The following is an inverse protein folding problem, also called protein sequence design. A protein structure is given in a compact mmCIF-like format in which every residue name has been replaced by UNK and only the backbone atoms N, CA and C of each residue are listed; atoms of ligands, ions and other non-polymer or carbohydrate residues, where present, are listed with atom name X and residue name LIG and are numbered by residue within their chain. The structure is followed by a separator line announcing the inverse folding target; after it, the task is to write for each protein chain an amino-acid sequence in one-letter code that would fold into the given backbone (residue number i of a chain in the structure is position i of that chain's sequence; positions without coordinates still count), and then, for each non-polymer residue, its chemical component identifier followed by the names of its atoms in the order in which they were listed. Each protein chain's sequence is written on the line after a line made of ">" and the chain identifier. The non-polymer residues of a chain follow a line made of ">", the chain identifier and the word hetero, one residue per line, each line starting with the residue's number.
data_IF_962556811728
#
_entry.id   IF_962556811728
#
_cell.length_a   1.000
_cell.length_b   1.000
_cell.length_c   1.000
_cell.angle_alpha   90.00
_cell.angle_beta   90.00
_cell.angle_gamma   90.00
#
_symmetry.space_group_name_H-M   'P 1'
#
loop_
_entity.id
_entity.type
_entity.pdbx_description
1 polymer ?
#
# COMPACT_ATOMS: atom_id res chain seq x y z
N UNK A 1 2.14 -49.19 43.76
CA UNK A 1 1.67 -48.62 42.69
C UNK A 1 0.84 -47.46 42.37
N UNK A 2 1.32 -46.26 42.52
CA UNK A 2 0.89 -45.10 42.17
C UNK A 2 2.20 -43.86 42.10
N UNK A 3 2.22 -44.50 40.46
CA UNK A 3 3.31 -43.46 39.93
C UNK A 3 1.97 -42.65 39.60
N UNK A 4 3.02 -41.19 40.07
CA UNK A 4 2.01 -39.79 39.72
C UNK A 4 2.86 -39.81 38.10
N UNK A 5 2.05 -39.92 37.26
CA UNK A 5 2.42 -39.90 35.53
C UNK A 5 1.89 -38.00 35.75
N UNK A 6 2.57 -37.13 34.92
CA UNK A 6 2.69 -36.05 34.94
C UNK A 6 2.10 -35.71 33.82
N UNK A 7 0.76 -34.24 34.06
CA UNK A 7 0.23 -34.53 33.23
C UNK A 7 0.72 -34.06 31.64
N UNK A 8 0.15 -34.62 30.39
CA UNK A 8 1.00 -34.54 28.87
C UNK A 8 1.12 -33.11 28.60
N UNK A 9 0.00 -32.26 29.20
CA UNK A 9 -0.39 -30.78 29.12
C UNK A 9 1.29 -29.84 29.18
N UNK A 10 1.63 -30.36 30.52
CA UNK A 10 2.82 -29.27 30.92
C UNK A 10 3.59 -29.81 30.09
N UNK A 11 4.02 -30.85 29.66
CA UNK A 11 5.47 -30.83 29.17
C UNK A 11 5.39 -30.61 27.66
N UNK A 12 4.15 -30.60 26.86
CA UNK A 12 4.22 -29.93 25.40
C UNK A 12 4.31 -28.28 25.44
N UNK A 13 4.06 -27.69 26.92
CA UNK A 13 3.66 -26.44 27.44
C UNK A 13 5.49 -25.81 27.63
N UNK A 14 5.94 -26.85 28.53
CA UNK A 14 7.40 -26.25 28.91
C UNK A 14 8.38 -26.53 27.21
N UNK A 15 7.87 -27.34 26.39
CA UNK A 15 9.15 -27.76 24.99
C UNK A 15 8.65 -26.26 24.18
N UNK A 16 7.15 -25.87 23.85
CA UNK A 16 6.50 -24.85 23.35
C UNK A 16 7.17 -23.27 23.65
N UNK A 17 7.31 -23.41 25.10
CA UNK A 17 8.25 -22.13 25.71
C UNK A 17 9.28 -22.30 25.19
N UNK A 18 10.46 -23.32 25.69
CA UNK A 18 11.53 -23.42 24.82
C UNK A 18 11.75 -22.50 23.30
N UNK A 19 11.07 -23.80 22.68
CA UNK A 19 11.22 -23.17 21.11
C UNK A 19 10.86 -21.78 20.73
N UNK A 20 10.18 -21.76 21.27
CA UNK A 20 9.58 -19.71 21.40
C UNK A 20 10.56 -18.53 22.19
N UNK A 21 11.08 -19.28 23.28
CA UNK A 21 12.67 -18.42 23.76
C UNK A 21 13.63 -17.96 22.36
N UNK A 22 13.61 -19.63 21.97
CA UNK A 22 15.04 -19.96 21.25
C UNK A 22 14.90 -18.74 19.84
N UNK A 23 13.36 -18.97 19.36
CA UNK A 23 13.20 -18.45 17.88
C UNK A 23 13.31 -16.93 18.06
N UNK A 24 12.87 -16.33 19.59
CA UNK A 24 13.29 -14.80 19.67
C UNK A 24 14.30 -14.11 19.92
N UNK A 25 15.18 -15.05 20.61
CA UNK A 25 16.57 -14.57 20.69
C UNK A 25 17.29 -14.97 19.35
N UNK A 26 16.75 -16.01 18.47
CA UNK A 26 17.76 -15.83 17.25
C UNK A 26 16.73 -14.38 16.39
N UNK A 27 15.88 -14.47 16.78
CA UNK A 27 15.23 -13.03 15.57
C UNK A 27 16.01 -11.61 16.06
N UNK A 28 15.94 -11.84 17.46
CA UNK A 28 16.85 -10.31 18.63
C UNK A 28 18.33 -10.11 18.16
N UNK A 29 19.20 -11.19 17.80
CA UNK A 29 20.44 -11.63 17.23
C UNK A 29 20.90 -11.66 15.69
N UNK A 30 19.60 -11.67 14.81
CA UNK A 30 20.01 -11.48 13.51
C UNK A 30 19.53 -9.78 13.51
N UNK A 31 18.72 -9.58 13.79
CA UNK A 31 18.07 -7.78 13.93
C UNK A 31 19.58 -6.71 14.68
N UNK A 32 19.57 -7.25 15.95
CA UNK A 32 21.34 -6.92 16.13
C UNK A 32 22.34 -6.44 15.26
N UNK A 33 22.41 -7.80 14.64
CA UNK A 33 23.50 -8.22 14.13
C UNK A 33 23.45 -7.19 11.82
N UNK A 34 22.32 -7.02 12.17
CA UNK A 34 21.65 -6.58 10.70
C UNK A 34 21.61 -7.70 9.25
N UNK A 35 21.45 -8.91 9.64
CA UNK A 35 21.33 -9.92 9.08
C UNK A 35 20.28 -10.03 8.21
N UNK A 36 19.49 -9.10 7.46
CA UNK A 36 18.42 -9.43 7.03
C UNK A 36 18.05 -10.48 6.02
N UNK A 37 19.38 -11.11 5.24
CA UNK A 37 19.29 -12.61 4.61
C UNK A 37 18.74 -13.76 5.57
N UNK A 38 19.33 -13.74 6.61
CA UNK A 38 19.38 -14.64 7.85
C UNK A 38 17.93 -14.62 8.39
N UNK A 39 17.67 -13.28 8.55
CA UNK A 39 16.40 -12.78 8.71
C UNK A 39 15.06 -13.32 8.38
N UNK A 40 15.42 -13.03 7.32
CA UNK A 40 14.00 -13.09 6.22
C UNK A 40 13.91 -14.93 5.88
N UNK A 41 14.66 -15.44 5.93
CA UNK A 41 15.11 -17.28 6.22
C UNK A 41 14.23 -17.77 7.08
N UNK A 42 15.27 -17.23 8.35
CA UNK A 42 14.05 -17.29 9.58
C UNK A 42 12.57 -17.13 9.83
N UNK A 43 12.25 -16.01 9.39
CA UNK A 43 10.62 -15.60 8.87
C UNK A 43 9.64 -16.29 8.15
N UNK A 44 10.27 -16.90 6.62
CA UNK A 44 9.90 -17.61 6.17
C UNK A 44 9.87 -19.24 6.59
N UNK A 45 10.86 -19.60 7.51
CA UNK A 45 10.60 -21.06 7.64
C UNK A 45 9.73 -20.73 8.79
N UNK A 46 9.68 -19.94 9.70
CA UNK A 46 8.67 -19.89 10.90
C UNK A 46 7.21 -19.05 10.77
N UNK A 47 7.00 -18.99 9.11
CA UNK A 47 5.79 -18.23 8.68
C UNK A 47 4.42 -19.04 9.15
N UNK A 48 4.22 -20.15 9.21
CA UNK A 48 3.40 -21.13 9.68
C UNK A 48 3.29 -21.37 10.91
N UNK A 49 3.82 -21.06 11.49
CA UNK A 49 4.24 -21.30 13.26
C UNK A 49 3.15 -20.52 13.97
N UNK A 50 1.82 -20.48 14.76
CA UNK A 50 1.47 -20.13 15.37
C UNK A 50 2.44 -18.83 16.52
N UNK A 51 3.54 -19.70 17.09
CA UNK A 51 4.10 -18.58 17.93
C UNK A 51 4.86 -17.55 17.19
N UNK A 52 5.02 -17.58 15.89
CA UNK A 52 5.73 -16.01 15.40
C UNK A 52 5.35 -15.31 15.60
N UNK A 53 3.94 -14.88 15.77
CA UNK A 53 3.30 -13.71 16.27
C UNK A 53 3.99 -13.01 17.44
N UNK A 54 3.85 -14.30 18.49
CA UNK A 54 4.06 -14.16 19.78
C UNK A 54 5.59 -13.69 20.12
N UNK A 55 6.13 -14.58 19.60
CA UNK A 55 7.78 -14.09 19.27
C UNK A 55 7.99 -12.14 19.08
N UNK A 56 7.31 -11.78 18.08
CA UNK A 56 7.36 -10.45 17.28
C UNK A 56 6.40 -9.52 18.37
N UNK A 57 5.49 -10.12 18.85
CA UNK A 57 4.63 -9.51 19.91
C UNK A 57 5.06 -9.40 21.43
N UNK A 58 4.97 -8.04 22.26
CA UNK A 58 4.94 -7.95 23.99
C UNK A 58 4.48 -9.19 24.09
N UNK A 59 5.72 -9.57 24.97
CA UNK A 59 5.89 -10.20 26.24
C UNK A 59 5.15 -9.25 27.69
N UNK A 60 4.23 -10.01 28.49
CA UNK A 60 3.88 -9.26 29.81
C UNK A 60 4.72 -9.25 30.26
N UNK A 61 5.88 -9.09 30.37
CA UNK A 61 7.01 -8.62 31.56
C UNK A 61 7.78 -7.32 31.08
N UNK A 62 8.00 -6.29 31.98
CA UNK A 62 8.44 -4.91 31.62
C UNK A 62 9.58 -4.35 31.24
N UNK A 63 10.32 -5.33 30.60
CA UNK A 63 11.88 -5.51 30.25
C UNK A 63 12.13 -5.43 28.57
N UNK A 64 11.27 -5.72 27.83
CA UNK A 64 11.79 -6.78 26.68
C UNK A 64 12.00 -6.02 25.59
N UNK A 65 13.12 -5.58 24.79
CA UNK A 65 13.40 -5.05 23.82
C UNK A 65 12.67 -5.87 22.46
N UNK A 66 12.21 -5.78 21.62
CA UNK A 66 11.71 -6.48 20.64
C UNK A 66 12.82 -6.39 19.37
N UNK A 67 12.99 -7.08 18.33
CA UNK A 67 13.44 -7.30 16.96
C UNK A 67 13.83 -6.06 16.54
N UNK A 68 12.73 -5.93 16.35
CA UNK A 68 12.16 -4.23 15.78
C UNK A 68 12.95 -3.15 16.52
N UNK A 69 13.20 -3.21 17.80
CA UNK A 69 14.29 -2.28 18.44
C UNK A 69 15.27 -2.52 18.08
N UNK A 70 16.05 -3.73 18.33
CA UNK A 70 17.33 -3.56 17.94
C UNK A 70 17.37 -3.33 16.35
N UNK A 71 16.72 -3.88 15.33
CA UNK A 71 16.82 -3.52 14.24
C UNK A 71 17.03 -1.68 13.98
N UNK A 72 16.53 -1.18 15.00
CA UNK A 72 16.15 0.19 14.45
C UNK A 72 16.99 0.94 15.05
N UNK A 73 17.61 0.55 16.51
CA UNK A 73 18.67 1.17 16.98
C UNK A 73 19.96 1.22 16.39
N UNK A 74 20.07 -0.55 15.93
CA UNK A 74 21.52 -0.72 14.64
C UNK A 74 21.23 0.01 13.52
N UNK A 75 20.28 0.89 13.04
CA UNK A 75 19.85 1.60 12.03
C UNK A 75 20.08 0.79 10.57
N UNK A 76 19.26 -0.65 10.81
CA UNK A 76 19.23 -1.86 10.11
C UNK A 76 18.06 -1.78 8.94
N UNK A 77 17.99 -0.65 8.23
CA UNK A 77 16.51 -0.74 7.17
C UNK A 77 15.71 -1.73 7.04
N UNK A 78 16.76 -2.55 6.48
CA UNK A 78 16.28 -3.81 6.26
C UNK A 78 15.87 -4.84 6.65
N UNK A 79 16.00 -5.26 7.90
CA UNK A 79 15.86 -5.82 8.80
C UNK A 79 14.05 -5.04 9.40
N UNK A 80 14.48 -3.59 9.88
CA UNK A 80 13.24 -2.58 10.04
C UNK A 80 12.26 -3.46 9.20
N UNK A 81 12.47 -3.21 7.66
CA UNK A 81 11.35 -3.10 6.62
C UNK A 81 10.50 -4.63 6.80
N UNK A 82 11.79 -5.75 7.15
CA UNK A 82 11.09 -7.25 6.83
C UNK A 82 10.09 -7.16 8.16
N UNK A 83 10.77 -6.86 9.17
CA UNK A 83 9.97 -7.15 10.88
C UNK A 83 8.45 -6.42 10.61
N UNK A 84 8.60 -5.05 9.93
CA UNK A 84 7.37 -4.36 10.11
C UNK A 84 6.21 -4.85 8.62
N UNK A 85 6.87 -5.72 7.96
CA UNK A 85 5.68 -5.98 6.90
C UNK A 85 5.21 -7.49 7.84
N UNK A 86 5.87 -8.23 8.98
CA UNK A 86 5.10 -9.15 9.50
C UNK A 86 4.40 -8.85 10.43
N UNK A 87 4.55 -7.40 11.11
CA UNK A 87 3.90 -6.80 12.34
C UNK A 87 2.37 -6.33 11.63
N UNK A 88 2.68 -5.77 10.00
CA UNK A 88 1.30 -5.14 9.22
C UNK A 88 0.78 -6.64 9.27
N UNK A 89 1.49 -7.83 8.57
CA UNK A 89 0.90 -8.77 8.39
C UNK A 89 -0.49 -9.59 9.67
N UNK A 90 0.59 -9.53 10.58
CA UNK A 90 -0.20 -10.26 12.22
C UNK A 90 -0.73 -9.02 13.05
N UNK A 91 -1.27 -7.93 12.34
CA UNK A 91 -1.96 -7.09 12.81
C UNK A 91 -1.35 -6.25 14.13
N UNK A 92 0.39 -6.47 14.46
CA UNK A 92 0.74 -6.41 15.57
C UNK A 92 0.87 -4.58 15.83
N UNK A 93 1.28 -3.66 16.84
CA UNK A 93 1.36 -2.53 17.02
C UNK A 93 2.77 -2.29 16.45
N UNK A 94 2.81 -1.16 15.49
CA UNK A 94 4.23 -0.76 15.03
C UNK A 94 4.72 0.28 16.21
N UNK A 95 4.11 0.77 17.13
CA UNK A 95 4.70 1.16 18.59
C UNK A 95 5.12 0.98 19.22
N UNK A 96 5.05 -0.24 19.17
CA UNK A 96 5.62 -1.04 20.61
C UNK A 96 6.59 -0.42 22.17
N UNK A 97 6.24 0.37 23.19
CA UNK A 97 6.64 0.94 23.98
C UNK A 97 8.43 -0.34 24.50
N UNK A 98 9.15 0.37 24.48
CA UNK A 98 10.44 0.05 25.37
C UNK A 98 10.08 0.55 26.75
N UNK A 99 11.02 -0.46 27.87
CA UNK A 99 10.81 -0.18 28.88
C UNK A 99 11.33 1.33 29.29
N UNK A 100 11.47 2.25 28.38
CA UNK A 100 11.72 3.60 28.77
C UNK A 100 10.82 4.65 27.95
N UNK A 101 9.85 4.14 27.38
CA UNK A 101 8.92 4.69 26.53
C UNK A 101 9.14 4.29 25.54
N UNK A 102 10.15 4.36 24.80
CA UNK A 102 10.99 4.64 23.75
C UNK A 102 10.38 3.58 22.44
N UNK A 103 9.75 4.33 21.34
CA UNK A 103 9.08 3.42 20.17
C UNK A 103 10.09 2.99 19.60
N UNK A 104 10.29 1.92 18.19
CA UNK A 104 11.07 2.00 17.42
C UNK A 104 11.61 3.30 16.58
N UNK A 105 10.45 4.60 16.30
CA UNK A 105 10.69 5.33 15.56
C UNK A 105 11.66 6.36 16.23
N UNK A 106 11.47 6.02 18.01
CA UNK A 106 12.52 7.11 18.88
C UNK A 106 14.02 6.32 18.46
N UNK A 107 14.18 5.23 18.43
CA UNK A 107 15.67 4.31 18.43
C UNK A 107 15.96 4.79 17.02
N UNK A 108 15.60 4.49 15.54
CA UNK A 108 15.74 4.65 14.45
C UNK A 108 15.79 6.74 14.31
N UNK A 109 15.41 7.27 15.05
CA UNK A 109 15.50 8.57 14.87
C UNK A 109 16.78 8.66 15.94
N UNK A 110 17.01 8.30 16.46
CA UNK A 110 18.70 8.40 17.36
C UNK A 110 19.87 7.49 16.90
N UNK A 111 19.51 6.85 15.67
CA UNK A 111 20.53 6.10 14.88
C UNK A 111 21.19 6.96 13.76
N UNK A 112 19.94 7.67 13.51
CA UNK A 112 20.37 8.58 12.21
C UNK A 112 19.50 7.99 11.09
N UNK A 113 18.98 6.90 11.06
CA UNK A 113 18.64 6.27 9.88
C UNK A 113 17.13 6.65 9.13
N UNK A 114 17.45 7.73 8.21
CA UNK A 114 16.17 8.23 7.54
C UNK A 114 15.34 7.22 6.98
N UNK A 115 15.85 5.59 6.60
CA UNK A 115 15.04 4.70 5.82
C UNK A 115 13.92 4.23 6.75
N UNK A 116 14.45 3.91 8.08
CA UNK A 116 14.04 3.23 8.94
C UNK A 116 12.80 3.74 9.70
N UNK A 117 13.13 5.39 9.72
CA UNK A 117 12.03 6.77 10.19
C UNK A 117 11.19 6.79 9.53
N UNK A 118 11.02 6.69 7.45
CA UNK A 118 10.52 6.89 6.52
C UNK A 118 9.67 5.71 6.49
N UNK A 119 10.09 4.49 6.91
CA UNK A 119 9.13 2.89 6.31
C UNK A 119 8.35 3.06 7.91
N UNK A 120 8.89 3.52 9.32
CA UNK A 120 8.04 3.82 10.80
C UNK A 120 6.82 4.50 10.27
N UNK A 121 7.12 5.71 9.25
CA UNK A 121 6.49 6.46 9.99
C UNK A 121 5.33 6.73 8.45
N UNK A 122 5.48 5.49 7.29
CA UNK A 122 4.70 4.97 6.33
C UNK A 122 3.99 3.60 6.98
N UNK A 123 4.49 3.03 8.08
CA UNK A 123 3.51 2.11 8.83
C UNK A 123 2.77 2.70 9.86
N UNK A 124 2.55 3.84 9.49
CA UNK A 124 1.51 5.06 11.06
C UNK A 124 2.20 4.98 12.08
N UNK A 125 3.52 5.16 12.41
CA UNK A 125 3.98 4.81 13.57
C UNK A 125 4.15 6.68 13.74
N UNK A 126 3.68 6.65 15.47
CA UNK A 126 3.08 8.48 15.98
C UNK A 126 4.63 8.96 16.39
N UNK A 127 5.02 10.08 14.98
CA UNK A 127 5.60 10.82 15.57
C UNK A 127 5.80 11.76 16.71
N UNK A 128 4.86 12.16 17.70
CA UNK A 128 4.64 12.67 18.46
C UNK A 128 4.54 11.70 19.94
N UNK A 129 5.09 10.71 19.69
CA UNK A 129 4.87 9.35 21.26
C UNK A 129 5.81 10.28 21.57
N UNK A 130 6.13 10.31 23.04
CA UNK A 130 6.86 10.56 24.25
C UNK A 130 7.63 9.20 25.01
N UNK A 131 8.99 9.45 24.81
CA UNK A 131 10.14 8.82 25.65
C UNK A 131 9.43 9.01 27.17
N UNK A 132 9.26 8.18 28.13
CA UNK A 132 9.73 8.13 29.81
C UNK A 132 10.37 9.97 29.99
N UNK A 133 11.25 9.95 29.39
CA UNK A 133 11.81 11.72 29.67
C UNK A 133 11.35 12.65 29.12
N UNK A 134 9.54 12.55 28.37
CA UNK A 134 9.13 13.19 27.73
C UNK A 134 9.80 13.59 26.40
N UNK A 135 10.83 13.15 25.70
CA UNK A 135 11.72 13.79 24.87
C UNK A 135 10.36 13.21 23.52
N UNK A 136 10.52 13.45 22.08
CA UNK A 136 10.10 13.35 20.93
C UNK A 136 11.46 12.70 19.76
N UNK A 137 10.85 11.81 19.19
CA UNK A 137 12.05 11.59 18.19
C UNK A 137 12.29 12.52 17.51
N UNK A 138 12.17 13.41 17.00
CA UNK A 138 12.88 14.67 16.40
C UNK A 138 13.79 15.03 17.33
N UNK A 139 13.52 15.26 18.81
CA UNK A 139 14.72 15.74 19.38
C UNK A 139 15.63 14.83 19.92
N UNK A 140 15.46 13.71 19.53
CA UNK A 140 16.59 12.68 19.49
C UNK A 140 17.78 12.51 18.44
N UNK A 141 16.75 12.96 17.50
CA UNK A 141 17.88 13.38 15.93
C UNK A 141 18.26 14.82 16.07
N UNK A 142 17.51 15.49 16.72
CA UNK A 142 18.31 16.95 16.50
C UNK A 142 19.67 17.07 17.90
N UNK A 143 19.41 16.43 18.77
CA UNK A 143 20.67 16.02 19.81
C UNK A 143 21.80 15.65 19.01
N UNK A 144 21.79 14.60 18.18
CA UNK A 144 22.81 13.72 17.61
C UNK A 144 22.87 14.54 16.11
N UNK A 145 22.45 15.60 15.72
CA UNK A 145 22.71 16.24 14.50
C UNK A 145 22.18 15.60 13.07
N UNK A 146 21.55 14.33 13.40
CA UNK A 146 20.80 13.81 12.62
C UNK A 146 19.54 14.64 11.38
N UNK A 147 20.35 15.75 10.56
CA UNK A 147 19.74 16.78 10.07
C UNK A 147 18.23 15.79 8.71
N UNK A 148 18.81 15.05 8.17
CA UNK A 148 18.07 14.45 7.40
C UNK A 148 16.87 13.68 7.97
N UNK A 149 17.07 13.43 9.23
CA UNK A 149 16.15 12.47 9.87
C UNK A 149 15.30 13.54 10.72
N UNK A 150 16.06 14.75 10.83
CA UNK A 150 14.98 15.35 11.49
C UNK A 150 14.28 16.25 10.39
N UNK A 151 14.51 16.32 9.02
CA UNK A 151 13.66 17.08 8.03
C UNK A 151 12.31 16.19 7.56
N UNK A 152 12.70 15.03 7.79
CA UNK A 152 11.72 13.79 7.73
C UNK A 152 10.44 13.87 8.86
N UNK A 153 11.06 13.90 9.81
CA UNK A 153 9.82 13.99 11.58
C UNK A 153 9.25 15.27 11.23
N UNK A 154 9.58 16.17 10.77
CA UNK A 154 9.27 17.61 10.97
C UNK A 154 8.31 17.85 9.64
N UNK A 155 8.38 17.18 8.58
CA UNK A 155 7.48 17.04 7.85
C UNK A 155 5.90 16.22 8.09
N UNK A 156 6.35 16.00 8.99
CA UNK A 156 4.89 15.98 10.12
C UNK A 156 4.44 16.25 10.98
N UNK A 157 4.04 17.55 10.99
CA UNK A 157 3.95 18.43 11.99
C UNK A 157 2.86 17.79 12.92
N UNK A 158 2.91 18.42 14.25
CA UNK A 158 1.83 18.02 15.49
C UNK A 158 0.46 18.41 15.05
N UNK A 159 -0.03 17.85 15.58
CA UNK A 159 -1.81 18.09 15.11
C UNK A 159 -1.92 19.78 16.05
N UNK A 160 -1.98 21.13 15.45
CA UNK A 160 -2.41 21.94 16.14
C UNK A 160 -2.82 21.90 17.48
N UNK A 161 -2.53 22.75 18.57
CA UNK A 161 -4.11 22.62 19.52
C UNK A 161 -5.15 23.13 18.81
N UNK A 162 -6.10 22.88 19.21
CA UNK A 162 -7.52 23.61 18.35
C UNK A 162 -7.77 24.53 19.27
N UNK A 163 -7.44 26.36 18.64
CA UNK A 163 -8.50 27.34 18.97
C UNK A 163 -9.81 27.68 17.81
N UNK A 164 -10.51 28.82 18.10
CA UNK A 164 -11.76 28.76 16.61
C UNK A 164 -11.29 28.92 15.43
N UNK A 165 -11.46 29.40 14.25
CA UNK A 165 -11.85 29.53 12.78
C UNK A 165 -12.38 30.88 13.49
N UNK A 166 -12.19 32.20 12.16
CA UNK A 166 -11.55 31.87 10.52
C UNK A 166 -10.30 32.98 10.37
N UNK A 167 -9.86 33.12 9.24
CA UNK A 167 -10.38 33.35 8.07
C UNK A 167 -9.04 33.06 6.98
N UNK A 168 -9.35 33.12 5.85
CA UNK A 168 -8.28 33.40 4.64
C UNK A 168 -7.36 33.95 4.32
N UNK A 169 -6.02 34.08 4.74
CA UNK A 169 -5.34 34.87 3.86
C UNK A 169 -3.72 34.16 4.32
N UNK A 170 -2.72 33.86 2.71
CA UNK A 170 -1.10 33.77 3.20
C UNK A 170 -1.01 32.28 3.08
N UNK A 171 -0.21 31.33 2.29
CA UNK A 171 0.93 32.08 1.59
C UNK A 171 0.80 30.46 0.49
N UNK A 172 1.34 31.25 -0.59
CA UNK A 172 1.65 30.77 -1.80
C UNK A 172 3.25 31.21 -1.32
N UNK A 173 4.24 30.45 -1.08
CA UNK A 173 5.70 30.67 -1.57
C UNK A 173 6.47 29.40 -0.96
N UNK A 174 6.96 28.26 -1.99
CA UNK A 174 7.72 27.34 -1.55
C UNK A 174 8.33 27.48 -2.66
N UNK A 175 9.63 27.00 -3.34
CA UNK A 175 10.55 26.72 -4.52
C UNK A 175 10.26 25.51 -5.65
N UNK A 176 9.94 26.42 -6.79
CA UNK A 176 9.07 25.18 -7.92
C UNK A 176 10.43 24.52 -8.03
N UNK A 177 11.02 23.89 -7.70
CA UNK A 177 13.01 23.24 -8.06
C UNK A 177 12.89 22.09 -6.90
N UNK A 178 12.67 21.55 -6.26
CA UNK A 178 12.64 20.81 -4.97
C UNK A 178 12.20 19.21 -5.16
N UNK A 179 12.77 18.16 -5.20
CA UNK A 179 12.01 16.67 -5.53
C UNK A 179 11.34 16.04 -3.96
N UNK A 180 9.73 16.12 -4.54
CA UNK A 180 9.03 16.01 -3.44
C UNK A 180 9.44 14.93 -2.29
N UNK A 181 10.37 13.88 -2.95
CA UNK A 181 10.46 12.95 -1.54
C UNK A 181 12.66 13.27 -0.41
N UNK A 182 13.16 14.00 -0.97
CA UNK A 182 14.40 14.21 -0.71
C UNK A 182 14.65 15.72 -0.54
N UNK A 183 13.80 16.76 -1.11
CA UNK A 183 14.56 18.29 -0.90
C UNK A 183 15.33 18.60 -1.71
N UNK A 184 15.97 17.71 -2.53
CA UNK A 184 17.75 18.28 -3.10
C UNK A 184 17.39 19.33 -4.68
N UNK A 185 18.02 20.40 -4.67
CA UNK A 185 17.96 21.12 -5.86
C UNK A 185 18.08 21.01 -7.20
N UNK A 186 16.97 20.62 -8.18
CA UNK A 186 17.27 19.74 -9.43
C UNK A 186 18.32 21.20 -9.92
N UNK A 187 19.72 20.49 -10.16
CA UNK A 187 20.56 21.08 -11.39
C UNK A 187 20.03 20.53 -12.35
N UNK A 188 19.87 21.66 -13.34
CA UNK A 188 19.59 21.28 -14.96
C UNK A 188 20.60 20.04 -15.70
N UNK A 189 20.36 18.90 -15.46
CA UNK A 189 21.06 17.65 -15.94
C UNK A 189 20.21 16.43 -16.61
N UNK A 190 20.14 16.50 -17.42
CA UNK A 190 20.03 15.13 -18.31
C UNK A 190 18.06 14.95 -18.10
N UNK A 191 17.41 15.07 -18.94
CA UNK A 191 15.88 15.32 -19.05
C UNK A 191 15.96 14.12 -20.35
N UNK A 192 16.27 12.57 -19.92
CA UNK A 192 16.11 11.69 -20.46
C UNK A 192 15.37 10.23 -19.60
N UNK A 193 14.94 10.65 -18.70
CA UNK A 193 13.84 9.32 -18.05
C UNK A 193 12.96 9.92 -17.50
N UNK A 194 11.67 10.65 -18.43
CA UNK A 194 9.94 10.74 -17.46
C UNK A 194 9.76 10.34 -16.31
N UNK A 195 9.50 10.49 -15.35
CA UNK A 195 8.87 9.89 -14.96
C UNK A 195 7.68 10.87 -14.38
N UNK A 196 6.57 10.83 -13.43
CA UNK A 196 5.86 12.38 -12.87
C UNK A 196 6.35 12.39 -11.60
N UNK A 197 5.62 13.30 -11.00
CA UNK A 197 5.99 14.46 -9.96
C UNK A 197 7.39 14.20 -9.74
N UNK A 198 8.53 14.88 -10.10
CA UNK A 198 9.66 14.87 -9.43
C UNK A 198 10.15 14.19 -8.46
N UNK A 199 10.09 13.01 -8.46
CA UNK A 199 10.90 11.83 -7.64
C UNK A 199 12.46 11.97 -7.95
N UNK A 200 13.53 11.30 -7.17
CA UNK A 200 15.01 11.48 -7.32
C UNK A 200 14.82 10.12 -7.96
N UNK A 201 16.22 9.80 -8.16
CA UNK A 201 16.63 8.82 -9.43
C UNK A 201 15.95 7.31 -7.86
N UNK A 202 16.86 7.51 -6.87
CA UNK A 202 17.20 7.27 -5.70
C UNK A 202 15.85 6.46 -5.37
N UNK A 203 15.19 7.43 -5.74
CA UNK A 203 13.52 6.70 -4.73
C UNK A 203 12.56 6.53 -5.09
N UNK A 204 13.17 6.36 -6.82
CA UNK A 204 12.04 5.90 -8.32
C UNK A 204 12.61 4.32 -8.12
N UNK A 205 13.92 4.53 -7.88
CA UNK A 205 14.48 3.11 -7.31
C UNK A 205 13.91 1.68 -6.60
N UNK A 206 13.89 2.77 -5.53
CA UNK A 206 13.39 2.18 -4.09
C UNK A 206 11.92 1.82 -4.36
N UNK A 207 11.75 2.88 -4.33
CA UNK A 207 9.72 2.44 -4.71
C UNK A 207 9.51 0.96 -5.96
N UNK A 208 9.93 1.45 -6.51
CA UNK A 208 10.14 0.08 -7.89
C UNK A 208 10.46 -1.55 -7.10
N UNK A 209 11.59 -1.27 -6.61
CA UNK A 209 11.90 -2.76 -5.85
C UNK A 209 10.75 -3.01 -4.42
N UNK A 210 10.27 -1.75 -3.95
CA UNK A 210 8.88 -3.01 -2.85
C UNK A 210 7.90 -2.86 -3.79
N UNK A 211 7.95 -2.21 -4.80
CA UNK A 211 6.67 -2.67 -5.55
C UNK A 211 6.65 -3.86 -6.59
N UNK A 212 7.83 -4.04 -7.13
CA UNK A 212 8.21 -5.38 -7.88
C UNK A 212 8.05 -6.81 -6.42
N UNK A 213 8.68 -6.34 -5.77
CA UNK A 213 8.52 -7.20 -4.24
C UNK A 213 7.02 -7.74 -3.82
N UNK A 214 5.99 -6.32 -3.81
CA UNK A 214 4.41 -6.28 -3.56
C UNK A 214 3.72 -7.17 -4.77
N UNK A 215 4.49 -7.03 -6.24
CA UNK A 215 3.59 -8.00 -6.99
C UNK A 215 4.11 -9.19 -7.14
N UNK A 216 5.57 -9.66 -6.62
CA UNK A 216 5.73 -11.46 -6.79
C UNK A 216 4.95 -11.99 -5.57
N UNK A 217 4.60 -11.33 -4.41
CA UNK A 217 3.49 -11.72 -3.41
C UNK A 217 2.43 -11.95 -4.09
N UNK A 218 1.86 -11.69 -4.88
CA UNK A 218 0.44 -11.62 -5.50
C UNK A 218 0.41 -12.04 -7.01
N UNK A 219 1.43 -12.17 -7.75
CA UNK A 219 1.19 -13.00 -8.81
C UNK A 219 1.17 -14.18 -9.13
N UNK A 220 0.60 -15.05 -8.03
CA UNK A 220 0.23 -16.10 -8.40
C UNK A 220 -0.89 -16.02 -8.77
N UNK A 221 -1.53 -16.74 -10.06
CA UNK A 221 -2.41 -16.61 -11.11
C UNK A 221 -3.61 -17.43 -11.09
N UNK A 222 -4.64 -17.34 -10.57
CA UNK A 222 -5.71 -18.07 -11.18
C UNK A 222 -6.20 -18.90 -12.53
N UNK A 223 -5.71 -19.60 -12.68
CA UNK A 223 -6.43 -20.42 -14.48
C UNK A 223 -7.21 -20.00 -14.62
N UNK A 224 -7.71 -19.40 -16.43
CA UNK A 224 -8.78 -19.13 -16.51
C UNK A 224 -9.72 -17.59 -16.18
N UNK A 225 -8.60 -16.67 -15.16
CA UNK A 225 -9.31 -15.62 -14.92
C UNK A 225 -8.80 -14.47 -16.26
N UNK A 226 -9.96 -13.98 -16.66
CA UNK A 226 -9.26 -13.07 -17.78
C UNK A 226 -8.24 -11.61 -17.10
N UNK A 227 -7.35 -11.73 -17.78
CA UNK A 227 -6.70 -10.24 -17.59
C UNK A 227 -6.30 -9.21 -18.34
N UNK A 228 -6.65 -7.83 -17.42
CA UNK A 228 -6.45 -6.61 -18.36
C UNK A 228 -5.51 -5.41 -18.26
N UNK A 229 -5.32 -4.54 -18.87
CA UNK A 229 -3.88 -3.70 -19.05
C UNK A 229 -5.04 -2.28 -19.05
N UNK A 230 -4.16 -1.38 -18.39
CA UNK A 230 -4.38 0.10 -18.20
C UNK A 230 -2.81 1.09 -18.84
N UNK A 231 -2.82 1.69 -19.16
CA UNK A 231 -1.89 2.45 -19.79
C UNK A 231 -2.40 3.81 -19.09
N UNK A 232 -1.28 4.65 -18.57
CA UNK A 232 -1.63 5.80 -17.70
C UNK A 232 -0.76 6.99 -18.06
N UNK A 233 -1.20 8.03 -18.50
CA UNK A 233 -0.70 9.26 -18.63
C UNK A 233 -1.12 10.73 -17.59
N UNK A 234 0.24 10.81 -17.82
CA UNK A 234 -0.58 12.45 -16.12
C UNK A 234 -0.21 13.93 -17.56
N UNK A 235 -0.68 15.23 -17.95
CA UNK A 235 -0.66 15.77 -18.60
C UNK A 235 -0.17 15.21 -19.72
N UNK A 236 -0.19 13.81 -20.44
CA UNK A 236 -0.14 13.77 -21.94
C UNK A 236 1.22 12.89 -21.74
N UNK A 237 1.87 12.91 -20.59
CA UNK A 237 3.31 11.89 -20.57
C UNK A 237 2.64 10.91 -19.75
N UNK A 238 3.41 9.79 -20.69
CA UNK A 238 3.34 8.52 -19.99
C UNK A 238 3.44 7.79 -18.37
N UNK A 239 3.00 7.35 -18.08
CA UNK A 239 3.28 7.54 -16.34
C UNK A 239 3.46 5.60 -16.21
N UNK A 240 3.14 5.15 -16.68
CA UNK A 240 2.96 3.54 -16.85
C UNK A 240 2.18 2.72 -16.88
N UNK A 241 1.84 1.23 -16.75
CA UNK A 241 0.90 0.19 -17.43
C UNK A 241 0.11 -0.26 -15.53
N UNK A 242 -0.90 -0.37 -15.37
CA UNK A 242 -1.43 -1.35 -14.22
C UNK A 242 -1.84 -2.69 -14.79
N UNK A 243 -1.27 -4.00 -14.12
CA UNK A 243 -2.19 -5.09 -14.91
C UNK A 243 -2.56 -5.44 -13.52
N UNK A 244 -4.43 -6.19 -14.48
CA UNK A 244 -4.83 -6.58 -13.16
C UNK A 244 -5.76 -8.31 -14.08
N UNK A 245 -6.23 -8.60 -12.67
CA UNK A 245 -7.07 -10.16 -13.03
C UNK A 245 -8.33 -9.57 -12.47
N UNK A 246 -9.41 -10.38 -13.40
CA UNK A 246 -10.54 -10.43 -13.16
C UNK A 246 -11.11 -11.50 -12.36
N UNK A 247 -12.05 -11.33 -11.53
CA UNK A 247 -12.53 -12.51 -11.04
C UNK A 247 -13.64 -13.15 -11.40
N UNK A 248 -13.52 -13.66 -13.11
CA UNK A 248 -15.25 -14.27 -13.81
C UNK A 248 -15.23 -15.16 -12.75
N UNK A 249 -14.55 -16.33 -12.87
CA UNK A 249 -14.93 -17.59 -11.45
C UNK A 249 -16.34 -17.08 -10.73
N UNK A 250 -16.33 -16.14 -9.87
CA UNK A 250 -17.18 -15.22 -8.98
C UNK A 250 -18.18 -14.17 -9.02
N UNK A 251 -17.38 -13.39 -9.99
CA UNK A 251 -18.50 -12.10 -10.63
C UNK A 251 -18.39 -12.05 -12.06
N UNK A 252 -19.18 -13.27 -12.83
CA UNK A 252 -18.94 -12.61 -14.22
C UNK A 252 -18.97 -11.98 -14.61
N UNK A 253 -20.52 -11.29 -14.76
CA UNK A 253 -20.85 -10.55 -15.13
C UNK A 253 -20.35 -8.80 -14.99
N UNK A 254 -20.24 -8.54 -13.88
CA UNK A 254 -19.03 -7.40 -13.18
C UNK A 254 -17.56 -7.77 -14.27
N UNK A 255 -17.22 -8.56 -13.79
CA UNK A 255 -15.87 -8.88 -14.59
C UNK A 255 -16.07 -8.79 -16.53
N UNK A 256 -16.66 -9.43 -17.03
CA UNK A 256 -17.20 -9.35 -18.26
C UNK A 256 -17.65 -7.50 -18.61
N UNK A 257 -18.39 -6.72 -18.15
CA UNK A 257 -18.45 -5.59 -18.04
C UNK A 257 -17.04 -4.52 -18.06
N UNK A 258 -16.34 -5.10 -17.54
CA UNK A 258 -15.16 -4.51 -17.37
C UNK A 258 -14.19 -4.97 -18.61
N UNK A 259 -14.01 -6.05 -18.76
CA UNK A 259 -13.44 -6.82 -20.10
C UNK A 259 -13.66 -6.24 -21.12
N UNK A 260 -15.17 -5.98 -21.46
CA UNK A 260 -15.38 -5.26 -22.62
C UNK A 260 -15.20 -3.70 -22.64
N UNK A 261 -15.54 -3.21 -21.51
CA UNK A 261 -14.69 -1.70 -21.84
C UNK A 261 -13.32 -1.20 -21.68
N UNK A 262 -12.37 -2.18 -21.27
CA UNK A 262 -10.84 -2.00 -22.02
C UNK A 262 -10.99 -2.60 -23.08
N UNK A 263 -11.80 -4.00 -23.67
CA UNK A 263 -11.43 -3.61 -24.93
C UNK A 263 -11.99 -2.64 -26.01
N UNK A 264 -12.75 -2.34 -25.69
CA UNK A 264 -13.93 -1.32 -26.78
C UNK A 264 -14.34 -2.31 -27.73
N UNK A 265 -14.69 -3.63 -27.78
CA UNK A 265 -14.98 -4.44 -28.74
C UNK A 265 -16.52 -4.41 -28.98
N UNK A 266 -17.43 -3.95 -28.22
CA UNK A 266 -18.88 -3.30 -28.38
C UNK A 266 -19.45 -2.38 -29.30
N UNK A 267 -18.35 -1.23 -29.30
CA UNK A 267 -18.32 -0.16 -29.84
C UNK A 267 -19.00 0.77 -29.44
N UNK A 268 -19.64 1.83 -30.17
CA UNK A 268 -20.50 2.69 -29.68
C UNK A 268 -21.77 2.41 -28.76
N UNK A 269 -22.13 2.81 -27.97
CA UNK A 269 -23.55 2.38 -27.21
C UNK A 269 -24.88 3.00 -28.33
N UNK A 270 -25.30 2.49 -29.08
CA UNK A 270 -26.93 2.70 -30.09
C UNK A 270 -27.35 3.72 -28.52
N UNK A 271 -27.87 3.23 -27.55
CA UNK A 271 -29.09 3.84 -26.57
C UNK A 271 -28.39 5.16 -26.14
N UNK A 272 -26.90 5.31 -25.95
CA UNK A 272 -26.55 6.38 -24.83
C UNK A 272 -25.95 7.30 -26.03
N UNK A 273 -26.30 7.67 -26.67
CA UNK A 273 -25.59 9.09 -27.46
C UNK A 273 -24.87 8.40 -28.90
N UNK A 274 -24.70 7.08 -29.00
CA UNK A 274 -23.24 6.63 -29.37
C UNK A 274 -21.73 6.94 -28.88
N UNK A 275 -21.92 6.90 -27.48
CA UNK A 275 -20.80 7.04 -26.83
C UNK A 275 -20.16 5.58 -26.98
N UNK A 276 -18.64 5.80 -27.51
CA UNK A 276 -17.59 4.43 -27.22
C UNK A 276 -17.78 4.04 -25.90
N UNK A 277 -18.21 2.43 -25.52
CA UNK A 277 -18.50 1.45 -24.80
C UNK A 277 -16.73 1.48 -24.49
N UNK A 278 -15.71 2.22 -24.24
CA UNK A 278 -14.21 2.21 -24.18
C UNK A 278 -13.57 3.13 -23.08
N UNK A 279 -12.74 2.21 -22.45
CA UNK A 279 -11.89 3.47 -21.02
C UNK A 279 -10.70 4.07 -21.48
N UNK A 280 -9.97 3.78 -22.91
CA UNK A 280 -9.20 4.76 -23.52
C UNK A 280 -9.70 6.22 -23.36
N UNK A 281 -9.05 6.73 -23.08
CA UNK A 281 -9.33 8.40 -22.98
C UNK A 281 -10.34 8.95 -21.93
N UNK A 282 -10.62 8.05 -20.89
CA UNK A 282 -11.29 8.29 -19.67
C UNK A 282 -10.16 8.70 -19.13
N UNK A 283 -10.76 9.91 -17.98
CA UNK A 283 -9.95 10.67 -16.73
C UNK A 283 -10.26 9.68 -15.41
N UNK A 284 -9.27 9.90 -14.73
CA UNK A 284 -9.46 9.53 -13.57
C UNK A 284 -9.61 10.84 -12.89
N UNK A 285 -10.83 11.11 -12.81
CA UNK A 285 -11.41 11.69 -12.13
C UNK A 285 -11.58 12.54 -10.48
N UNK A 286 -11.14 11.17 -9.80
CA UNK A 286 -11.16 11.14 -8.35
C UNK A 286 -10.21 10.35 -7.57
N UNK A 287 -8.64 10.86 -7.13
CA UNK A 287 -8.18 10.27 -6.20
C UNK A 287 -7.85 10.83 -4.89
N UNK A 288 -7.95 10.01 -3.71
CA UNK A 288 -8.23 10.08 -2.76
C UNK A 288 -6.74 9.72 -1.91
N UNK A 289 -5.62 10.36 -1.29
CA UNK A 289 -4.31 9.59 -0.82
C UNK A 289 -4.88 8.44 0.46
N UNK A 290 -4.62 7.01 0.34
CA UNK A 290 -5.02 6.24 1.35
C UNK A 290 -6.12 5.89 1.35
N UNK A 291 -6.86 5.74 0.23
CA UNK A 291 -8.13 5.11 -0.19
C UNK A 291 -8.26 4.82 -1.39
N UNK A 292 -8.98 6.09 -2.61
CA UNK A 292 -9.18 5.06 -3.86
C UNK A 292 -8.33 6.19 -4.75
N UNK A 293 -8.28 5.39 -5.96
CA UNK A 293 -8.14 6.28 -7.30
C UNK A 293 -9.21 5.36 -8.20
N UNK A 294 -10.00 6.52 -8.39
CA UNK A 294 -11.42 5.93 -9.36
C UNK A 294 -11.57 6.71 -10.65
N UNK A 295 -11.83 6.19 -11.48
CA UNK A 295 -12.22 6.51 -12.96
C UNK A 295 -13.60 5.84 -13.98
N UNK A 296 -13.82 5.53 -15.13
CA UNK A 296 -14.62 5.00 -15.90
C UNK A 296 -16.09 5.26 -15.96
N UNK A 297 -15.87 6.96 -15.57
CA UNK A 297 -16.67 7.86 -16.13
C UNK A 297 -16.27 8.42 -17.94
N UNK A 298 -16.57 7.67 -18.88
CA UNK A 298 -16.53 7.89 -20.19
C UNK A 298 -17.47 8.43 -20.93
N UNK A 299 -18.68 8.69 -20.09
CA UNK A 299 -19.46 9.72 -21.23
C UNK A 299 -19.64 11.14 -20.91
N UNK A 300 -19.42 11.77 -18.81
CA UNK A 300 -19.04 13.01 -18.35
C UNK A 300 -18.12 13.43 -17.97
N UNK A 301 -17.09 12.33 -17.87
CA UNK A 301 -15.82 12.38 -17.51
C UNK A 301 -15.63 13.30 -16.21
N UNK A 302 -16.62 13.37 -15.09
CA UNK A 302 -16.94 14.13 -14.04
C UNK A 302 -17.20 13.56 -12.90
N UNK A 303 -17.64 11.93 -12.92
CA UNK A 303 -17.94 11.09 -12.10
C UNK A 303 -19.31 11.21 -11.67
N UNK A 304 -20.20 11.92 -12.70
CA UNK A 304 -21.71 11.47 -12.88
C UNK A 304 -22.04 10.31 -13.38
N UNK A 305 -21.58 10.07 -14.85
CA UNK A 305 -21.78 10.01 -16.05
C UNK A 305 -21.49 8.04 -15.84
N UNK A 306 -20.97 7.59 -16.86
CA UNK A 306 -20.90 5.75 -16.72
C UNK A 306 -21.92 5.26 -17.13
N UNK A 307 -22.31 4.29 -17.99
CA UNK A 307 -23.14 3.26 -18.39
C UNK A 307 -22.15 2.03 -18.53
N UNK A 308 -22.96 0.86 -18.27
CA UNK A 308 -22.35 -0.68 -18.52
C UNK A 308 -22.60 -0.70 -20.06
N UNK A 309 -21.87 -2.02 -20.41
CA UNK A 309 -22.01 -3.10 -21.76
C UNK A 309 -23.59 -3.57 -21.80
N UNK A 310 -24.47 -3.26 -20.59
CA UNK A 310 -25.40 -4.19 -20.83
C UNK A 310 -26.78 -3.07 -20.70
N UNK A 311 -26.48 -1.84 -21.36
CA UNK A 311 -28.04 -0.61 -21.72
C UNK A 311 -27.86 0.08 -20.28
N UNK A 312 -27.11 0.12 -19.05
CA UNK A 312 -27.43 1.28 -17.88
C UNK A 312 -26.88 0.53 -17.23
N UNK A 313 -27.76 0.83 -16.14
CA UNK A 313 -26.92 0.49 -14.57
C UNK A 313 -26.93 -1.37 -14.59
N UNK A 314 -26.26 -1.99 -13.41
CA UNK A 314 -26.59 -3.82 -13.58
C UNK A 314 -26.47 -3.97 -11.99
N UNK A 315 -26.79 -4.61 -11.30
CA UNK A 315 -27.18 -5.55 -9.99
C UNK A 315 -25.70 -5.59 -9.23
N UNK A 316 -25.71 -5.52 -8.11
CA UNK A 316 -24.47 -6.11 -7.33
C UNK A 316 -24.56 -7.77 -7.37
N UNK A 317 -23.57 -7.83 -8.12
CA UNK A 317 -23.38 -9.30 -8.25
C UNK A 317 -23.54 -10.52 -7.27
N UNK A 318 -21.81 -9.84 -6.40
CA UNK A 318 -22.15 -10.73 -5.24
C UNK A 318 -20.81 -10.26 -4.03
N UNK A 319 -21.16 -10.42 -2.83
CA UNK A 319 -20.29 -9.83 -1.88
C UNK A 319 -20.09 -10.94 -0.87
N UNK A 320 -19.63 -12.51 -1.69
CA UNK A 320 -18.91 -13.57 -0.88
C UNK A 320 -17.49 -13.71 -1.59
N UNK A 321 -16.75 -13.90 -0.50
CA UNK A 321 -15.28 -14.28 -0.74
C UNK A 321 -14.53 -12.40 -0.83
N UNK A 322 -13.61 -13.29 -1.92
CA UNK A 322 -12.98 -11.85 -2.57
C UNK A 322 -14.21 -11.09 -2.87
N UNK A 323 -15.28 -11.27 -3.93
CA UNK A 323 -15.51 -10.06 -4.36
C UNK A 323 -16.38 -9.09 -3.02
N UNK A 324 -16.42 -9.55 -1.73
CA UNK A 324 -16.97 -8.86 -0.81
C UNK A 324 -15.56 -8.02 -0.13
N UNK A 325 -14.15 -8.15 -0.06
CA UNK A 325 -13.68 -7.79 0.73
C UNK A 325 -12.44 -6.57 0.06
N UNK A 326 -12.68 -5.69 0.16
CA UNK A 326 -11.56 -4.32 0.26
C UNK A 326 -10.32 -5.01 0.56
N UNK A 327 -9.35 -5.98 0.60
CA UNK A 327 -8.05 -6.59 1.07
C UNK A 327 -7.08 -5.44 1.09
N UNK A 328 -7.01 -3.93 0.49
CA UNK A 328 -5.54 -3.83 0.42
C UNK A 328 -5.45 -3.16 -0.59
N UNK A 329 -4.07 -2.61 -0.85
CA UNK A 329 -3.86 -1.99 -2.01
C UNK A 329 -4.02 -3.15 -3.39
N UNK A 330 -4.69 -2.03 -4.28
CA UNK A 330 -4.93 -2.61 -5.52
C UNK A 330 -6.12 -3.93 -6.22
N UNK A 331 -7.07 -3.72 -4.97
CA UNK A 331 -8.65 -4.26 -5.61
C UNK A 331 -9.17 -3.30 -6.17
N UNK A 332 -9.70 -4.31 -7.34
CA UNK A 332 -10.91 -3.71 -8.19
C UNK A 332 -12.09 -3.62 -7.58
N UNK A 333 -12.39 -2.32 -7.92
CA UNK A 333 -14.09 -2.92 -7.30
C UNK A 333 -15.31 -1.87 -8.24
N UNK A 334 -15.99 -1.82 -8.13
CA UNK A 334 -17.76 -0.87 -8.80
C UNK A 334 -17.99 0.17 -8.12
N UNK A 335 -17.64 1.33 -8.85
CA UNK A 335 -18.46 2.60 -7.98
C UNK A 335 -19.64 2.69 -8.69
N UNK A 336 -20.63 2.58 -7.25
CA UNK A 336 -22.03 2.92 -7.43
C UNK A 336 -22.70 3.63 -6.53
N UNK A 337 -24.18 4.32 -6.86
CA UNK A 337 -24.58 5.54 -6.27
C UNK A 337 -25.69 4.87 -5.42
N UNK A 338 -25.43 3.58 -4.72
CA UNK A 338 -26.12 2.71 -4.03
C UNK A 338 -26.46 1.26 -4.69
N UNK A 339 -27.21 0.47 -3.60
CA UNK A 339 -27.29 -0.63 -4.34
C UNK A 339 -28.03 -0.92 -5.53
N UNK A 340 -27.42 -2.07 -6.03
CA UNK A 340 -27.76 -2.37 -7.84
C UNK A 340 -27.47 -1.35 -8.77
N UNK A 341 -26.49 -0.34 -8.87
CA UNK A 341 -26.52 0.72 -9.74
C UNK A 341 -24.80 0.56 -10.45
N UNK A 342 -24.15 -0.40 -10.46
CA UNK A 342 -23.02 -0.50 -11.15
C UNK A 342 -22.86 0.21 -12.62
N UNK A 343 -21.94 0.67 -13.12
CA UNK A 343 -22.52 1.24 -14.09
C UNK A 343 -20.83 1.06 -15.15
N UNK A 344 -19.94 1.92 -15.00
CA UNK A 344 -18.84 1.96 -16.09
C UNK A 344 -17.56 2.04 -14.55
N UNK A 345 -18.07 3.15 -13.99
CA UNK A 345 -17.16 3.41 -12.60
C UNK A 345 -16.59 2.58 -11.78
N UNK A 346 -15.28 2.75 -11.94
CA UNK A 346 -14.85 1.94 -11.23
C UNK A 346 -13.60 2.13 -10.29
N UNK A 347 -12.93 2.18 -9.12
CA UNK A 347 -11.81 2.67 -8.53
C UNK A 347 -10.65 1.40 -7.78
N UNK A 348 -10.00 1.91 -7.94
CA UNK A 348 -8.57 0.61 -7.59
C UNK A 348 -7.95 1.39 -5.94
N UNK A 349 -8.57 0.54 -4.79
CA UNK A 349 -8.27 0.80 -3.66
C UNK A 349 -6.48 1.02 -3.22
N UNK A 350 -6.26 2.18 -2.58
CA UNK A 350 -4.67 2.89 -2.06
C UNK A 350 -4.74 1.90 -0.68
N UNK A 351 -5.16 1.66 0.06
CA UNK A 351 -5.31 0.50 1.26
C UNK A 351 -6.22 -0.27 1.60
N UNK A 352 -6.34 -0.63 2.94
CA UNK A 352 -7.55 -1.93 3.31
C UNK A 352 -8.68 -1.05 3.94
N UNK A 353 -10.25 -1.26 2.95
CA UNK A 353 -11.06 -0.74 2.80
C UNK A 353 -12.26 -1.45 3.39
N UNK A 354 -12.80 -1.93 4.73
CA UNK A 354 -13.29 -2.87 5.13
C UNK A 354 -14.52 -2.36 4.99
N UNK A 355 -14.53 -1.18 5.40
CA UNK A 355 -16.21 0.18 5.42
C UNK A 355 -16.81 0.33 4.03
N UNK A 356 -15.86 -0.40 3.04
CA UNK A 356 -16.89 -0.65 1.64
C UNK A 356 -17.34 -2.18 1.60
N UNK A 357 -17.29 -2.97 2.49
CA UNK A 357 -17.76 -4.50 2.38
C UNK A 357 -18.92 -4.23 2.29
N UNK A 358 -19.28 -4.94 1.64
CA UNK A 358 -21.26 -5.25 1.29
C UNK A 358 -21.80 -4.14 0.67
N UNK A 359 -21.15 -3.52 0.06
CA UNK A 359 -21.71 -2.31 -0.55
C UNK A 359 -21.27 -2.25 -1.94
N UNK A 360 -19.71 -2.27 -2.43
CA UNK A 360 -19.35 -2.15 -3.55
C UNK A 360 -18.86 -3.09 -3.69
N UNK A 361 -18.80 -4.05 -5.31
CA UNK A 361 -18.34 -5.31 -5.76
C UNK A 361 -17.02 -5.63 -6.45
N UNK A 362 -16.17 -6.45 -5.30
CA UNK A 362 -15.32 -6.48 -6.51
C UNK A 362 -15.38 -7.14 -6.99
N UNK A 363 -14.13 -7.32 -8.18
CA UNK A 363 -14.37 -7.72 -9.20
C UNK A 363 -13.22 -8.40 -9.67
N UNK A 364 -11.89 -7.86 -8.96
CA UNK A 364 -10.79 -7.86 -9.75
C UNK A 364 -8.97 -7.58 -8.66
N UNK A 365 -8.34 -8.02 -9.07
CA UNK A 365 -6.86 -7.46 -8.29
C UNK A 365 -6.00 -7.02 -9.16
N UNK A 366 -5.14 -5.85 -9.18
CA UNK A 366 -3.54 -5.85 -9.69
C UNK A 366 -2.72 -6.90 -9.64
N UNK A 367 -1.89 -6.89 -10.68
CA UNK A 367 -1.08 -8.03 -10.75
C UNK A 367 0.62 -7.65 -10.72
N UNK A 368 0.38 -6.25 -11.38
CA UNK A 368 1.71 -4.95 -11.55
C UNK A 368 1.16 -4.08 -11.88
N UNK A 369 2.29 -2.95 -11.84
CA UNK A 369 1.78 -1.53 -11.59
C UNK A 369 1.74 -1.08 -10.64
N UNK A 370 2.09 -1.78 -9.61
CA UNK A 370 1.51 -0.90 -8.05
C UNK A 370 2.58 0.32 -8.00
N UNK A 371 3.51 0.59 -8.88
CA UNK A 371 4.48 1.90 -8.76
C UNK A 371 3.33 3.31 -9.48
N UNK A 372 2.79 2.90 -10.28
CA UNK A 372 1.71 3.66 -11.64
C UNK A 372 0.79 4.12 -10.32
N UNK A 373 0.18 2.97 -9.50
CA UNK A 373 -0.57 3.33 -8.55
C UNK A 373 -0.03 4.33 -7.25
N UNK A 374 1.00 4.19 -6.68
CA UNK A 374 1.74 4.80 -5.85
C UNK A 374 2.22 6.33 -6.33
N UNK A 375 2.64 6.30 -7.76
CA UNK A 375 2.76 7.83 -8.35
C UNK A 375 1.42 8.10 -8.27
N UNK A 376 -0.07 7.87 -8.95
CA UNK A 376 -1.32 8.43 -9.09
C UNK A 376 -1.49 8.68 -7.74
N UNK A 377 -1.41 8.40 -6.27
CA UNK A 377 -1.56 8.44 -5.21
C UNK A 377 -1.51 9.82 -4.82
N UNK A 378 -0.10 10.16 -5.34
CA UNK A 378 0.64 12.13 -5.01
C UNK A 378 0.33 12.93 -5.76
N UNK A 379 -0.85 12.46 -6.60
CA UNK A 379 -1.77 13.84 -7.55
C UNK A 379 -3.39 13.84 -6.91
N UNK A 380 -3.14 13.01 -6.03
CA UNK A 380 -4.82 13.01 -5.13
C UNK A 380 -4.49 13.89 -3.86
N UNK A 381 -5.67 14.19 -3.38
CA UNK A 381 -6.14 15.58 -2.81
C UNK A 381 -7.13 14.99 -1.70
N UNK A 382 -7.28 15.80 -0.29
CA UNK A 382 -8.57 15.10 0.47
C UNK A 382 -9.65 15.39 0.06
N UNK A 383 -10.18 16.23 -1.29
CA UNK A 383 -11.75 16.30 -2.24
C UNK A 383 -11.37 15.06 -2.61
N UNK A 384 -10.42 14.96 -3.08
CA UNK A 384 -10.66 13.83 -4.42
C UNK A 384 -9.88 14.10 -5.67
N UNK A 385 -10.21 15.41 -5.80
CA UNK A 385 -10.10 15.94 -7.25
C UNK A 385 -8.61 16.06 -7.70
N UNK A 386 -7.94 15.40 -9.12
CA UNK A 386 -6.28 15.45 -8.85
C UNK A 386 -5.88 17.20 -9.06
N UNK A 387 -4.08 16.91 -8.79
CA UNK A 387 -3.65 18.15 -9.39
C UNK A 387 -3.22 18.38 -10.79
N UNK A 388 -3.30 16.65 -11.45
CA UNK A 388 -2.50 17.23 -12.82
C UNK A 388 -3.78 16.33 -13.63
N UNK A 389 -4.11 16.47 -14.62
CA UNK A 389 -4.53 15.70 -15.64
C UNK A 389 -4.45 14.20 -15.85
N UNK A 390 -5.09 13.48 -15.14
CA UNK A 390 -4.88 11.82 -15.48
C UNK A 390 -5.80 11.32 -16.28
N UNK A 391 -5.39 10.71 -17.32
CA UNK A 391 -5.99 9.78 -18.50
C UNK A 391 -5.71 8.05 -18.61
N UNK A 392 -6.39 7.52 -18.36
CA UNK A 392 -6.37 6.17 -19.50
C UNK A 392 -6.17 6.03 -21.01
N UNK A 393 -4.91 6.59 -21.35
CA UNK A 393 -4.57 6.56 -22.87
C UNK A 393 -4.87 5.49 -23.32
N UNK A 394 -4.39 4.43 -23.31
CA UNK A 394 -4.82 2.86 -23.71
C UNK A 394 -5.33 1.64 -22.77
N UNK A 395 -6.00 1.07 -23.40
CA UNK A 395 -6.41 -0.34 -22.03
C UNK A 395 -6.74 -1.21 -22.91
N UNK A 396 -6.82 -2.45 -22.27
CA UNK A 396 -7.24 -3.70 -23.56
C UNK A 396 -7.28 -4.82 -22.48
N UNK A 397 -6.94 -6.27 -23.06
CA UNK A 397 -7.03 -7.65 -22.77
C UNK A 397 -5.72 -8.08 -23.18
N UNK A 398 -4.91 -8.54 -21.89
CA UNK A 398 -4.02 -9.44 -21.99
C UNK A 398 -3.82 -10.84 -21.95
N UNK A 399 -3.35 -11.08 -23.27
CA UNK A 399 -3.00 -12.58 -24.29
C UNK A 399 -2.43 -13.26 -23.29
N UNK A 400 -2.80 -14.77 -23.08
CA UNK A 400 -1.80 -15.72 -22.67
C UNK A 400 -0.81 -16.17 -24.16
N UNK A 401 0.79 -15.92 -23.15
CA UNK A 401 1.70 -16.20 -23.93
C UNK A 401 1.99 -17.96 -24.63
N UNK A 402 1.23 -18.86 -23.97
CA UNK A 402 1.01 -19.72 -24.06
C UNK A 402 0.90 -20.54 -25.39
N UNK A 403 0.32 -19.35 -26.51
CA UNK A 403 -0.57 -19.72 -27.94
C UNK A 403 0.82 -19.62 -28.64
N UNK A 404 2.15 -19.19 -28.33
CA UNK A 404 2.90 -18.86 -29.52
C UNK A 404 3.65 -19.93 -29.68
N UNK A 405 4.05 -20.51 -29.22
CA UNK A 405 5.00 -21.83 -29.21
C UNK A 405 4.13 -23.55 -29.62
N UNK A 406 3.62 -23.42 -30.66
CA UNK A 406 2.77 -24.41 -31.47
C UNK A 406 2.80 -24.55 -33.03
N UNK A 407 4.23 -23.60 -33.37
CA UNK A 407 4.23 -23.55 -34.80
C UNK A 407 5.90 -24.12 -35.16
#
# INVERSE_FOLDING_TARGET
>A
DHLHVPCASGMQQASMAESASGTRALLSALSASGDAGGLRRLLCERRSDPLLAACLAEPEHARSVLPLHEAADGGHSLCVLLLLLEHIAAGLSVDPPTAVQATPLHLAARAGDALSVRALLFAKADPHARTRKGRLAAELASERKHAHVLDELLAHPPPPPTPPRPSAAALCAGPRNACALCGASLADGDASLGIGPQMCARDASMLHAACRAYAARRAERTPGRPRVWLDFTVDEQALGRVEAELFADVVPRTAENFRALCTGELGPSAQFGRVPLHYAGCAVHRIVPGFVVQSGDFTLGNGRGGVSIYGGKFEDESFAGLAGDHFGLGALSMANSGPNTNGSQFFITLGRLPHLNGKHVVFGRVLRGFCVLKQLELLGSASGTPAKRVVIAACGEARDESSAESG
#
